data_IF_611392964313
#
_entry.id   IF_611392964313
#
_cell.length_a   1.000
_cell.length_b   1.000
_cell.length_c   1.000
_cell.angle_alpha   90.00
_cell.angle_beta   90.00
_cell.angle_gamma   90.00
#
_symmetry.space_group_name_H-M   'P 1'
#
loop_
_entity.id
_entity.type
_entity.pdbx_description
1 polymer ?
#
# COMPACT_ATOMS: atom_id res chain seq x y z
N UNK A 1 2.19 7.22 -5.68
CA UNK A 1 1.97 6.12 -4.46
C UNK A 1 2.71 6.13 -2.98
N UNK A 2 2.63 6.21 -2.59
CA UNK A 2 3.77 5.86 -1.30
C UNK A 2 3.71 4.21 -1.00
N UNK A 3 4.84 3.49 -1.80
CA UNK A 3 4.71 1.92 -1.14
C UNK A 3 4.85 1.57 -0.02
N UNK A 4 4.81 0.44 0.60
CA UNK A 4 5.42 -0.52 2.17
C UNK A 4 5.61 0.44 2.65
N UNK A 5 4.91 1.35 3.22
CA UNK A 5 5.43 2.75 4.35
C UNK A 5 6.06 2.05 5.63
N UNK A 6 5.40 0.78 6.00
CA UNK A 6 5.83 0.50 7.16
C UNK A 6 7.41 0.08 6.98
N UNK A 7 8.09 0.21 5.89
CA UNK A 7 9.22 -0.17 5.53
C UNK A 7 10.13 1.05 6.35
N UNK A 8 9.55 2.22 6.29
CA UNK A 8 10.35 3.67 6.66
C UNK A 8 10.56 3.87 8.54
N UNK A 9 11.89 3.23 8.51
CA UNK A 9 12.51 3.33 10.11
C UNK A 9 13.52 4.68 10.38
N UNK A 10 13.75 5.68 9.06
CA UNK A 10 14.99 6.38 9.60
C UNK A 10 13.90 7.91 10.02
N UNK A 11 12.84 8.08 9.72
CA UNK A 11 12.23 9.43 10.43
C UNK A 11 10.57 8.51 10.17
N UNK A 12 10.08 9.32 11.32
CA UNK A 12 8.57 9.25 11.57
C UNK A 12 7.84 9.01 10.22
N UNK A 13 7.52 7.93 10.20
CA UNK A 13 6.48 7.21 8.52
C UNK A 13 5.64 8.24 8.60
N UNK A 14 4.77 9.14 9.16
CA UNK A 14 3.82 10.53 9.63
C UNK A 14 4.24 11.68 8.56
N UNK A 15 5.61 11.92 9.28
CA UNK A 15 6.21 12.70 8.29
C UNK A 15 6.08 12.92 6.75
N UNK A 16 6.55 11.24 6.10
CA UNK A 16 6.80 11.26 5.28
C UNK A 16 5.33 11.02 4.50
N UNK A 17 3.98 10.43 5.41
CA UNK A 17 2.80 10.16 4.61
C UNK A 17 1.84 11.46 4.58
N UNK A 18 3.11 12.26 5.10
CA UNK A 18 2.07 13.85 4.87
C UNK A 18 2.39 15.05 3.59
N UNK A 19 3.44 14.28 2.69
CA UNK A 19 3.67 14.75 1.21
C UNK A 19 2.34 14.49 0.37
N UNK A 20 2.56 15.06 -0.80
CA UNK A 20 1.30 15.19 -1.34
C UNK A 20 0.76 13.77 -2.24
N UNK A 21 1.25 12.53 -1.63
CA UNK A 21 0.74 11.49 -2.63
C UNK A 21 -0.70 11.62 -3.40
N UNK A 22 -0.93 10.77 -3.91
CA UNK A 22 -2.44 10.03 -4.57
C UNK A 22 -2.91 8.83 -3.75
N UNK A 23 -2.17 8.09 -3.15
CA UNK A 23 -2.19 7.30 -2.24
C UNK A 23 -1.38 6.27 -1.68
N UNK A 24 -1.62 5.04 -1.00
CA UNK A 24 -0.70 4.79 -0.18
C UNK A 24 -1.19 3.24 -0.20
N UNK A 25 -0.01 1.95 -0.01
CA UNK A 25 -0.19 1.06 0.06
C UNK A 25 -0.39 0.53 1.53
N UNK A 26 -1.23 0.16 1.54
CA UNK A 26 -1.90 0.00 3.34
C UNK A 26 -1.72 -1.49 3.04
N UNK A 27 -2.25 -2.46 2.45
CA UNK A 27 -1.77 -3.63 2.26
C UNK A 27 -0.74 -4.40 2.06
N UNK A 28 0.05 -4.78 2.97
CA UNK A 28 1.31 -5.13 2.19
C UNK A 28 1.65 -6.41 3.37
N UNK A 29 2.59 -7.46 2.42
CA UNK A 29 2.94 -8.52 3.11
C UNK A 29 3.63 -8.47 4.81
N UNK A 30 4.41 -7.46 4.72
CA UNK A 30 5.14 -7.33 6.04
C UNK A 30 3.61 -6.66 6.87
N UNK A 31 3.22 -6.18 6.64
CA UNK A 31 2.10 -5.23 7.66
C UNK A 31 1.19 -6.44 8.40
N UNK A 32 1.91 -6.02 9.49
CA UNK A 32 1.25 -6.64 10.74
C UNK A 32 -0.57 -6.27 10.46
N UNK A 33 -1.57 -6.88 11.06
CA UNK A 33 -3.09 -6.52 10.99
C UNK A 33 -3.54 -4.97 11.71
N UNK A 34 -2.65 -4.66 12.56
CA UNK A 34 -2.18 -3.42 13.03
C UNK A 34 -1.91 -2.39 12.28
N UNK A 35 -0.65 -2.80 11.33
CA UNK A 35 0.06 -1.74 10.53
C UNK A 35 -0.80 -1.52 9.18
N UNK A 36 -2.16 -2.81 8.80
CA UNK A 36 -3.03 -2.49 8.08
C UNK A 36 -4.01 -1.67 8.20
N UNK A 37 -4.51 -1.81 9.44
CA UNK A 37 -5.48 -1.28 10.18
C UNK A 37 -5.49 0.30 10.11
N UNK A 38 -3.90 0.87 10.83
CA UNK A 38 -3.59 2.10 10.85
C UNK A 38 -3.39 3.09 9.44
N UNK A 39 -2.87 2.08 8.32
CA UNK A 39 -2.53 2.94 6.86
C UNK A 39 -3.65 3.00 6.59
N UNK A 40 -4.92 2.14 6.67
CA UNK A 40 -6.23 2.17 6.12
C UNK A 40 -6.86 3.54 6.76
N UNK A 41 -6.86 3.20 8.00
CA UNK A 41 -7.79 4.63 8.50
C UNK A 41 -6.79 5.92 8.52
N UNK A 42 -5.88 5.75 7.68
CA UNK A 42 -4.91 7.01 7.24
C UNK A 42 -5.51 7.34 5.96
N UNK A 43 -5.46 6.19 5.49
CA UNK A 43 -5.40 6.43 3.64
C UNK A 43 -7.56 7.33 3.59
N UNK A 44 -8.04 6.25 4.66
CA UNK A 44 -9.76 6.95 4.15
C UNK A 44 -10.04 8.55 4.64
N UNK A 45 -9.04 8.90 5.95
CA UNK A 45 -9.32 10.03 6.48
C UNK A 45 -8.61 11.43 5.76
N UNK A 46 -7.84 10.60 4.85
CA UNK A 46 -6.95 12.02 3.99
C UNK A 46 -7.53 11.38 2.55
N UNK A 47 -8.23 10.83 1.80
CA UNK A 47 -8.55 10.86 0.56
C UNK A 47 -7.97 9.99 -0.43
N UNK A 48 -6.98 9.44 0.58
CA UNK A 48 -6.00 8.48 -0.47
C UNK A 48 -6.14 7.28 -0.89
N UNK A 49 -5.94 6.88 -2.12
CA UNK A 49 -6.05 5.67 -2.82
C UNK A 49 -5.28 4.73 -2.06
N UNK A 50 -5.89 3.37 -2.00
CA UNK A 50 -5.18 2.26 -0.70
C UNK A 50 -4.92 1.39 -2.05
N UNK A 51 -3.93 0.63 -1.81
CA UNK A 51 -3.19 -0.80 -2.74
C UNK A 51 -2.57 -1.19 -2.16
N UNK A 52 -2.25 -2.69 -2.56
CA UNK A 52 -1.97 -3.64 -2.13
C UNK A 52 -1.05 -4.66 -3.09
N UNK A 53 -0.12 -5.15 -2.27
CA UNK A 53 0.86 -5.84 -2.76
C UNK A 53 1.78 -7.20 -1.99
N UNK A 54 2.26 -7.77 -2.68
CA UNK A 54 3.39 -8.94 -2.03
C UNK A 54 4.80 -8.30 -2.54
N UNK A 55 5.12 -7.86 -3.33
CA UNK A 55 6.63 -7.25 -3.52
C UNK A 55 7.36 -8.27 -3.60
N UNK A 56 6.83 -8.96 -4.72
CA UNK A 56 7.33 -10.63 -5.04
C UNK A 56 8.80 -10.54 -5.97
N UNK A 57 9.97 -11.07 -5.12
CA UNK A 57 11.07 -10.94 -6.36
C UNK A 57 11.83 -12.12 -6.31
N UNK A 58 11.25 -12.94 -6.68
CA UNK A 58 10.85 -14.69 -7.31
C UNK A 58 10.99 -15.57 -5.98
N UNK A 59 11.04 -16.67 -6.60
CA UNK A 59 11.37 -17.88 -5.83
C UNK A 59 12.54 -18.04 -5.20
N UNK A 60 13.42 -17.16 -4.50
CA UNK A 60 14.66 -17.33 -3.45
C UNK A 60 14.69 -17.49 -2.26
N UNK A 61 15.45 -18.66 -2.31
CA UNK A 61 15.58 -19.75 -1.21
C UNK A 61 16.02 -18.62 0.01
N UNK A 62 14.99 -19.42 0.83
CA UNK A 62 15.02 -18.38 2.42
C UNK A 62 14.53 -16.64 2.23
N UNK A 63 13.61 -16.34 1.23
CA UNK A 63 13.42 -14.94 1.59
C UNK A 63 11.66 -14.96 2.17
N UNK A 64 12.15 -14.47 3.32
CA UNK A 64 10.89 -14.43 3.85
C UNK A 64 10.36 -12.50 4.08
N UNK A 65 11.11 -11.67 3.22
CA UNK A 65 10.80 -10.57 3.10
C UNK A 65 9.67 -10.38 2.53
N UNK A 66 9.20 -11.59 1.17
CA UNK A 66 8.61 -10.92 0.37
C UNK A 66 7.72 -11.86 0.34
N UNK A 67 6.53 -11.35 -0.47
CA UNK A 67 5.22 -12.35 -0.70
C UNK A 67 5.43 -13.07 -2.05
N UNK A 68 4.65 -14.43 -2.51
CA UNK A 68 4.84 -15.17 -3.47
C UNK A 68 3.50 -14.00 -4.42
N UNK A 69 3.65 -14.48 -5.85
CA UNK A 69 2.40 -13.72 -6.56
C UNK A 69 0.87 -14.36 -6.51
N UNK A 70 0.15 -13.25 -6.16
CA UNK A 70 -0.93 -13.84 -5.16
C UNK A 70 -1.29 -14.06 -4.14
N UNK A 71 -0.53 -13.56 -3.30
CA UNK A 71 -0.87 -14.19 -1.64
C UNK A 71 -1.51 -12.86 -1.00
N UNK A 72 -1.69 -11.39 -1.93
CA UNK A 72 -2.28 -10.62 -1.28
C UNK A 72 -3.30 -10.05 -2.02
N UNK A 73 -4.29 -9.80 -1.17
CA UNK A 73 -5.72 -9.48 -1.82
C UNK A 73 -6.27 -8.01 -1.34
N UNK A 74 -7.05 -7.82 -2.21
CA UNK A 74 -7.64 -6.60 -1.46
C UNK A 74 -9.23 -6.37 -2.07
N UNK A 75 -9.84 -5.85 -1.58
CA UNK A 75 -11.69 -5.27 -2.11
C UNK A 75 -11.58 -4.58 -3.37
N UNK A 76 -12.26 -5.38 -3.74
CA UNK A 76 -12.61 -4.50 -6.04
C UNK A 76 -13.16 -2.88 -5.30
N UNK A 77 -13.49 -2.49 -4.43
CA UNK A 77 -13.71 -1.39 -4.03
C UNK A 77 -12.32 -0.25 -4.19
N UNK A 78 -11.54 -0.91 -3.88
CA UNK A 78 -10.20 0.03 -3.94
C UNK A 78 -9.48 -0.30 -4.95
N UNK A 79 -9.78 -1.05 -6.03
CA UNK A 79 -9.59 -0.94 -7.37
C UNK A 79 -10.03 0.01 -8.02
N UNK A 80 -11.25 -0.22 -8.16
CA UNK A 80 -12.46 0.81 -8.48
C UNK A 80 -12.15 1.76 -8.28
N UNK A 81 -12.15 2.13 -7.35
CA UNK A 81 -11.68 3.87 -7.07
C UNK A 81 -10.11 4.42 -7.64
N UNK A 82 -9.03 3.46 -7.80
CA UNK A 82 -8.03 3.58 -8.40
C UNK A 82 -7.74 3.98 -9.94
N UNK A 83 -8.40 3.00 -10.29
CA UNK A 83 -9.09 3.01 -11.85
C UNK A 83 -9.66 3.97 -12.32
N UNK A 84 -10.81 4.70 -11.48
CA UNK A 84 -11.63 5.94 -11.74
C UNK A 84 -10.64 7.17 -11.80
N UNK A 85 -9.95 7.01 -10.94
CA UNK A 85 -9.33 8.40 -10.80
C UNK A 85 -7.84 8.28 -11.84
N UNK A 86 -7.51 7.26 -11.60
CA UNK A 86 -6.48 7.09 -13.40
C UNK A 86 -7.11 7.34 -14.93
N UNK A 87 -8.64 6.73 -15.10
CA UNK A 87 -9.14 7.54 -16.08
C UNK A 87 -9.56 9.00 -16.36
N UNK A 88 -9.90 9.50 -14.89
CA UNK A 88 -10.19 10.76 -14.94
C UNK A 88 -8.98 11.82 -15.39
N UNK A 89 -7.57 11.07 -14.97
CA UNK A 89 -6.66 11.79 -15.69
C UNK A 89 -6.04 12.13 -16.85
N UNK A 90 -6.50 10.60 -17.46
CA UNK A 90 -6.30 10.86 -19.07
C UNK A 90 -6.99 12.28 -20.17
N UNK A 91 -6.82 12.62 -19.29
CA UNK A 91 -7.78 13.91 -20.01
C UNK A 91 -6.65 14.78 -20.72
#
# INVERSE_FOLDING_TARGET
MLAHPKLIKRVPVQEVMAFPFDGIEAIYYQNTKKDTDFFISYAVHHDLLITCGSDFHGDLEGDERHGHVGCMSMPEEYLEKFLKKYNCNKK
#
